data_IF_053476267198
#
_entry.id   IF_053476267198
#
_cell.length_a   1.000
_cell.length_b   1.000
_cell.length_c   1.000
_cell.angle_alpha   90.00
_cell.angle_beta   90.00
_cell.angle_gamma   90.00
#
_symmetry.space_group_name_H-M   'P 1'
#
loop_
_entity.id
_entity.type
_entity.pdbx_description
1 polymer ?
#
# COMPACT_ATOMS: atom_id res chain seq x y z
N UNK A 1 4.35 -10.11 40.31
CA UNK A 1 4.01 -9.39 38.33
C UNK A 1 5.42 -8.91 38.32
N UNK A 2 6.23 -9.50 37.76
CA UNK A 2 7.38 -8.91 36.84
C UNK A 2 7.25 -9.60 35.13
N UNK A 3 6.59 -8.52 34.87
CA UNK A 3 6.17 -8.91 33.55
C UNK A 3 7.39 -7.44 32.98
N UNK A 4 8.34 -7.50 31.78
CA UNK A 4 8.81 -6.96 30.70
C UNK A 4 8.32 -5.66 30.51
N UNK A 5 8.52 -4.36 30.63
CA UNK A 5 7.71 -3.10 29.87
C UNK A 5 7.62 -3.89 28.43
N UNK A 6 6.12 -3.37 28.03
CA UNK A 6 5.45 -3.67 26.82
C UNK A 6 6.24 -3.30 25.74
N UNK A 7 7.38 -3.47 25.02
CA UNK A 7 8.02 -2.90 23.87
C UNK A 7 7.66 -1.61 23.28
N UNK A 8 8.71 -0.87 23.43
CA UNK A 8 7.70 0.74 22.08
C UNK A 8 7.44 0.12 21.19
N UNK A 9 8.31 -0.75 20.13
CA UNK A 9 7.83 -1.21 18.81
C UNK A 9 6.19 -1.52 18.69
N UNK A 10 6.03 -2.35 19.68
CA UNK A 10 4.45 -2.85 19.82
C UNK A 10 3.23 -1.19 20.00
N UNK A 11 3.94 -0.55 20.23
CA UNK A 11 2.49 0.72 20.39
C UNK A 11 2.96 1.17 19.00
N UNK A 12 4.09 1.50 18.39
CA UNK A 12 4.62 1.71 17.01
C UNK A 12 3.01 0.96 15.89
N UNK A 13 3.11 -0.27 15.98
CA UNK A 13 2.32 -1.05 15.38
C UNK A 13 1.13 -1.53 15.85
N UNK A 14 0.63 -1.09 16.60
CA UNK A 14 -0.82 -0.91 16.86
C UNK A 14 -1.51 0.74 16.46
N UNK A 15 -0.56 1.74 16.69
CA UNK A 15 -1.02 3.23 15.61
C UNK A 15 -0.67 2.47 14.53
N UNK A 16 -0.46 2.06 13.85
CA UNK A 16 0.20 1.88 12.18
C UNK A 16 -1.04 1.10 11.76
N UNK A 17 -1.74 0.49 12.41
CA UNK A 17 -3.01 -0.76 12.85
C UNK A 17 -4.26 0.01 12.82
N UNK A 18 -4.07 0.83 13.71
CA UNK A 18 -5.18 1.59 14.10
C UNK A 18 -5.46 2.93 12.56
N UNK A 19 -4.46 3.45 12.34
CA UNK A 19 -4.18 3.88 10.88
C UNK A 19 -4.65 3.37 9.59
N UNK A 20 -4.52 2.25 9.33
CA UNK A 20 -5.01 1.33 8.37
C UNK A 20 -6.11 1.29 8.55
N UNK A 21 -6.33 0.53 9.57
CA UNK A 21 -8.10 0.56 9.79
C UNK A 21 -8.93 2.51 9.23
N UNK A 22 -8.64 3.05 10.33
CA UNK A 22 -9.38 4.51 9.97
C UNK A 22 -9.02 5.23 9.17
N UNK A 23 -8.03 5.27 7.99
CA UNK A 23 -7.55 5.73 6.72
C UNK A 23 -7.35 5.28 5.70
N UNK A 24 -7.41 4.17 5.48
CA UNK A 24 -7.06 2.93 4.62
C UNK A 24 -8.57 2.25 4.36
N UNK A 25 -9.76 2.01 5.27
CA UNK A 25 -10.35 1.09 5.32
C UNK A 25 -10.21 -0.24 5.51
N UNK A 26 -9.36 -0.45 6.42
CA UNK A 26 -8.90 -2.34 5.92
C UNK A 26 -9.94 -2.47 7.33
N UNK A 27 -9.90 -3.65 7.41
CA UNK A 27 -10.91 -4.68 8.54
C UNK A 27 -9.71 -5.23 9.07
N UNK A 28 -9.84 -5.47 10.52
CA UNK A 28 -8.97 -6.50 11.02
C UNK A 28 -8.80 -8.29 10.77
N UNK A 29 -9.50 -8.51 10.08
CA UNK A 29 -9.35 -9.83 9.16
C UNK A 29 -8.15 -9.47 8.12
N UNK A 30 -8.07 -8.28 7.60
CA UNK A 30 -6.83 -8.19 6.41
C UNK A 30 -5.77 -7.71 7.27
N UNK A 31 -5.93 -7.57 8.67
CA UNK A 31 -3.92 -7.42 9.00
C UNK A 31 -3.35 -8.38 9.17
N UNK A 32 -2.39 -9.07 8.72
CA UNK A 32 -1.60 -10.08 9.25
C UNK A 32 -0.73 -9.66 10.26
N UNK A 33 -0.77 -10.99 10.76
CA UNK A 33 -0.36 -11.42 12.10
C UNK A 33 0.92 -12.42 11.82
N UNK A 34 2.10 -12.23 12.62
CA UNK A 34 2.55 -13.45 13.14
C UNK A 34 2.12 -15.00 13.37
N UNK A 35 3.30 -15.67 13.78
CA UNK A 35 2.51 -16.86 14.50
C UNK A 35 2.34 -16.77 15.69
N UNK A 36 2.79 -15.82 16.29
CA UNK A 36 2.49 -15.68 17.34
C UNK A 36 1.94 -14.46 17.69
N UNK A 37 1.02 -14.24 17.22
CA UNK A 37 -0.38 -13.14 16.97
C UNK A 37 -0.17 -11.57 16.85
N UNK A 38 1.19 -11.27 16.62
CA UNK A 38 1.61 -9.95 16.76
C UNK A 38 1.59 -9.42 15.45
N UNK A 39 1.75 -7.71 15.00
CA UNK A 39 1.52 -7.17 13.92
C UNK A 39 3.41 -7.32 13.19
N UNK A 40 3.50 -7.92 12.11
CA UNK A 40 4.97 -7.75 11.85
C UNK A 40 5.82 -6.51 11.66
N UNK A 41 7.12 -6.88 12.64
CA UNK A 41 7.85 -5.22 12.39
C UNK A 41 8.78 -4.98 11.67
N UNK A 42 9.59 -5.78 10.70
CA UNK A 42 10.38 -5.44 9.66
C UNK A 42 10.15 -4.64 8.74
N UNK A 43 9.05 -4.85 7.91
CA UNK A 43 7.97 -4.28 6.97
C UNK A 43 7.04 -3.49 6.86
N UNK A 44 7.05 -2.21 6.34
CA UNK A 44 5.62 -1.40 6.54
C UNK A 44 4.26 -2.39 5.95
N UNK A 45 3.23 -2.20 6.62
CA UNK A 45 2.28 -3.17 7.08
C UNK A 45 1.71 -3.39 5.51
N UNK A 46 1.57 -2.53 4.53
CA UNK A 46 0.99 -2.64 3.48
C UNK A 46 1.50 -3.26 2.48
N UNK A 47 3.01 -3.23 2.68
CA UNK A 47 3.99 -4.36 1.95
C UNK A 47 3.81 -5.92 2.55
N UNK A 48 3.54 -5.64 3.73
CA UNK A 48 2.94 -7.56 4.13
C UNK A 48 2.35 -7.88 3.83
N UNK A 49 0.73 -7.28 3.59
CA UNK A 49 -0.07 -7.23 3.03
C UNK A 49 -0.37 -7.89 2.19
N UNK A 50 0.65 -6.54 1.24
CA UNK A 50 0.54 -7.21 -0.34
C UNK A 50 1.49 -8.01 -0.64
N UNK A 51 2.31 -8.65 -0.02
CA UNK A 51 2.75 -9.93 -0.15
C UNK A 51 1.81 -10.95 0.54
N UNK A 52 0.97 -10.84 1.16
CA UNK A 52 0.52 -12.21 1.32
C UNK A 52 -0.80 -12.42 0.90
N UNK A 53 -1.09 -11.57 -0.17
CA UNK A 53 -2.09 -11.09 -1.17
C UNK A 53 -2.02 -11.11 -2.32
N UNK A 54 -1.17 -11.67 -3.00
CA UNK A 54 -0.18 -11.90 -4.05
C UNK A 54 -1.15 -12.08 -5.37
N UNK A 55 -2.74 -12.71 -5.43
CA UNK A 55 -3.95 -12.68 -6.14
C UNK A 55 -4.84 -11.13 -6.24
N UNK A 56 -4.45 -10.04 -5.30
CA UNK A 56 -4.92 -9.07 -5.73
C UNK A 56 -4.51 -8.11 -6.91
N UNK A 57 -3.15 -8.27 -6.89
CA UNK A 57 -1.90 -7.78 -7.88
C UNK A 57 -1.97 -8.53 -9.11
N UNK A 58 -1.68 -7.47 -10.35
CA UNK A 58 -1.40 -5.81 -10.36
C UNK A 58 -2.81 -5.34 -10.45
N UNK A 59 -2.91 -4.18 -10.01
CA UNK A 59 -4.45 -3.16 -9.61
C UNK A 59 -3.54 -2.61 -10.91
N UNK A 60 -4.81 -2.25 -11.92
CA UNK A 60 -5.10 -1.89 -13.14
C UNK A 60 -5.25 -0.28 -12.45
N UNK A 61 -4.52 0.72 -12.20
CA UNK A 61 -4.67 2.25 -11.95
C UNK A 61 -5.85 2.62 -12.73
N UNK A 62 -6.13 3.17 -14.33
CA UNK A 62 -6.84 3.40 -14.78
C UNK A 62 -8.11 2.96 -14.56
N UNK A 63 -8.48 2.05 -14.23
CA UNK A 63 -9.39 1.13 -13.49
C UNK A 63 -10.53 0.74 -11.85
N UNK A 64 -9.14 0.60 -11.44
CA UNK A 64 -9.69 0.11 -10.03
C UNK A 64 -10.36 1.19 -9.27
N UNK A 65 -10.77 1.16 -8.34
CA UNK A 65 -11.33 1.67 -7.51
C UNK A 65 -10.73 2.66 -6.31
N UNK A 66 -11.39 3.35 -5.25
CA UNK A 66 -10.49 4.12 -4.53
C UNK A 66 -10.32 3.17 -3.31
N UNK A 67 -10.79 1.96 -2.82
CA UNK A 67 -10.56 1.26 -1.84
C UNK A 67 -9.50 -0.02 -2.47
N UNK A 68 -9.17 0.18 -3.24
CA UNK A 68 -8.77 -1.08 -4.21
C UNK A 68 -7.18 -0.60 -4.22
N UNK A 69 -7.76 0.91 -4.77
CA UNK A 69 -6.03 2.02 -5.17
C UNK A 69 -5.69 1.73 -3.69
N UNK A 70 -5.66 2.07 -2.27
CA UNK A 70 -5.78 1.61 -1.00
C UNK A 70 -4.51 0.79 -0.34
N UNK A 71 -5.17 -0.15 -1.05
CA UNK A 71 -4.38 -1.55 -0.75
C UNK A 71 -2.75 -1.63 -1.67
N UNK A 72 -2.46 -0.68 -2.58
CA UNK A 72 -1.23 -0.67 -3.55
C UNK A 72 -0.18 -0.12 -2.20
N UNK A 73 0.77 -0.34 -1.84
CA UNK A 73 1.97 -0.06 -1.53
C UNK A 73 2.40 1.16 -2.37
N UNK A 74 2.73 2.43 -1.28
CA UNK A 74 2.81 3.52 -1.53
C UNK A 74 1.77 4.86 -2.47
N UNK A 75 0.78 4.04 -2.47
CA UNK A 75 -0.68 5.33 -3.03
C UNK A 75 -1.04 5.05 -1.25
N UNK A 76 -1.38 6.58 -0.78
CA UNK A 76 -2.62 6.52 0.22
C UNK A 76 -3.61 7.97 -0.33
N UNK A 77 -4.31 7.91 0.50
CA UNK A 77 -5.59 8.62 1.02
C UNK A 77 -5.68 9.94 -0.25
N UNK A 78 -4.84 10.66 -0.17
CA UNK A 78 -4.71 12.02 -1.13
C UNK A 78 -4.12 11.46 -2.51
N UNK A 79 -2.76 10.04 -2.63
CA UNK A 79 -2.87 10.21 -4.26
C UNK A 79 -4.12 9.13 -4.73
N UNK A 80 -4.54 8.47 -3.88
CA UNK A 80 -5.52 7.68 -4.76
C UNK A 80 -6.92 8.05 -5.06
N UNK A 81 -7.27 9.42 -4.47
CA UNK A 81 -8.60 10.57 -4.72
C UNK A 81 -7.85 10.95 -5.58
N UNK A 82 -7.07 11.28 -5.99
CA UNK A 82 -5.99 12.09 -7.55
C UNK A 82 -6.27 11.25 -8.23
N UNK A 83 -5.95 10.40 -8.25
CA UNK A 83 -5.96 8.85 -9.37
C UNK A 83 -7.43 8.87 -9.71
N UNK A 84 -8.21 8.58 -8.69
CA UNK A 84 -9.60 8.61 -8.90
C UNK A 84 -10.02 10.08 -9.78
N UNK A 85 -9.76 11.31 -9.98
CA UNK A 85 -9.96 11.98 -10.43
C UNK A 85 -9.40 12.98 -11.53
N UNK A 86 -8.21 12.14 -11.89
CA UNK A 86 -7.50 13.01 -12.69
C UNK A 86 -7.55 11.39 -13.87
N UNK A 87 -7.83 10.52 -13.71
CA UNK A 87 -7.72 9.65 -14.92
C UNK A 87 -9.36 9.83 -15.84
N UNK A 88 -10.26 10.54 -15.47
CA UNK A 88 -11.56 10.85 -15.74
C UNK A 88 -10.93 11.81 -16.79
N UNK A 89 -9.91 12.84 -17.02
CA UNK A 89 -9.77 13.55 -18.19
C UNK A 89 -8.30 13.19 -18.72
N UNK A 90 -7.90 11.86 -18.53
CA UNK A 90 -6.76 10.68 -19.18
C UNK A 90 -6.42 9.81 -18.60
N UNK A 91 -5.78 8.60 -19.11
CA UNK A 91 -5.59 7.62 -18.72
C UNK A 91 -3.89 7.93 -18.43
N UNK A 92 -3.19 7.47 -17.25
CA UNK A 92 -2.12 7.28 -17.00
C UNK A 92 -1.33 6.42 -17.95
N UNK A 93 -0.06 6.81 -18.33
CA UNK A 93 1.10 5.50 -19.11
C UNK A 93 2.47 5.36 -18.65
N UNK A 94 2.71 6.55 -17.79
CA UNK A 94 3.86 6.51 -17.23
C UNK A 94 3.85 6.78 -15.50
N UNK A 95 5.00 6.06 -14.55
CA UNK A 95 4.95 6.49 -13.82
C UNK A 95 5.64 7.62 -13.23
N UNK A 96 5.99 8.60 -13.63
CA UNK A 96 5.76 10.12 -13.40
C UNK A 96 4.55 10.45 -13.06
N UNK A 97 3.39 10.15 -13.93
CA UNK A 97 2.40 10.39 -14.13
C UNK A 97 1.65 11.08 -12.69
N UNK A 98 1.99 9.34 -11.85
CA UNK A 98 1.69 9.05 -10.93
C UNK A 98 2.34 9.58 -9.57
N UNK A 99 3.87 9.99 -9.72
CA UNK A 99 4.82 10.68 -9.10
C UNK A 99 4.57 11.96 -8.98
N UNK A 100 3.70 12.69 -9.54
CA UNK A 100 3.18 13.93 -9.50
C UNK A 100 1.91 14.05 -8.36
N UNK A 101 1.23 13.15 -8.61
CA UNK A 101 -0.15 13.06 -7.98
C UNK A 101 0.22 12.53 -6.34
N UNK A 102 1.91 12.20 -6.11
CA UNK A 102 2.08 12.21 -4.99
C UNK A 102 2.44 10.32 -4.49
N UNK A 103 1.92 9.52 -5.56
CA UNK A 103 2.53 8.21 -5.28
C UNK A 103 4.06 7.78 -5.08
N UNK A 104 4.30 6.95 -3.88
CA UNK A 104 5.59 6.68 -3.98
C UNK A 104 5.91 5.20 -5.15
N UNK A 105 6.31 6.13 -6.45
CA UNK A 105 6.26 4.84 -7.10
C UNK A 105 7.84 3.59 -7.27
N UNK A 106 8.43 4.17 -6.51
CA UNK A 106 9.52 2.82 -5.93
C UNK A 106 8.69 1.69 -5.59
N UNK A 107 7.48 1.93 -4.40
CA UNK A 107 6.79 1.06 -3.77
C UNK A 107 5.79 0.42 -4.59
N UNK A 108 4.84 1.34 -5.25
CA UNK A 108 3.75 0.85 -6.10
C UNK A 108 4.43 -0.04 -7.47
N UNK A 109 5.71 0.66 -8.17
CA UNK A 109 5.58 -0.03 -9.56
C UNK A 109 5.30 -1.84 -9.35
N UNK A 110 5.91 -2.29 -9.00
CA UNK A 110 5.94 -3.79 -8.78
C UNK A 110 3.89 -4.31 -8.66
N UNK A 111 3.45 -3.27 -8.26
CA UNK A 111 1.75 -3.98 -7.35
C UNK A 111 0.42 -3.12 -8.81
N UNK A 112 1.35 -2.56 -9.93
CA UNK A 112 0.43 -1.91 -10.26
C UNK A 112 0.36 -2.30 -12.17
N UNK A 113 -0.42 -1.73 -12.90
CA UNK A 113 -0.61 -1.62 -14.74
C UNK A 113 -0.77 -0.28 -14.96
N UNK A 114 -0.56 0.40 -16.17
CA UNK A 114 -1.09 0.87 -16.51
C UNK A 114 -1.45 0.85 -18.10
N UNK A 115 -2.59 1.01 -18.09
CA UNK A 115 -3.18 0.40 -19.57
C UNK A 115 -2.88 -1.31 -19.62
N UNK A 116 -2.68 -1.63 -19.09
CA UNK A 116 -2.61 -3.15 -18.45
C UNK A 116 -0.91 -3.39 -19.01
N UNK A 117 -0.14 -2.32 -18.99
CA UNK A 117 1.25 -2.69 -19.35
C UNK A 117 1.97 -2.23 -17.53
N UNK A 118 2.68 -3.56 -17.18
CA UNK A 118 3.78 -3.31 -16.04
C UNK A 118 4.79 -1.92 -16.83
N UNK A 119 4.84 -0.93 -15.60
CA UNK A 119 4.96 0.06 -15.86
C UNK A 119 6.91 -0.39 -15.62
N UNK A 120 7.93 -0.12 -16.48
CA UNK A 120 9.17 -0.15 -15.89
C UNK A 120 10.22 0.12 -15.07
N UNK A 121 10.06 -0.44 -14.38
CA UNK A 121 10.73 -0.02 -13.44
C UNK A 121 12.33 -0.36 -13.45
N UNK A 122 13.15 1.21 -13.49
CA UNK A 122 14.08 1.17 -13.32
C UNK A 122 15.31 0.64 -11.75
N UNK A 123 15.51 -0.18 -11.38
CA UNK A 123 16.09 -0.72 -10.20
C UNK A 123 17.14 0.21 -10.35
N UNK A 124 17.06 1.22 -9.47
CA UNK A 124 18.30 2.01 -8.94
C UNK A 124 19.44 0.46 -9.07
N UNK A 125 20.22 0.48 -9.23
CA UNK A 125 21.33 -0.25 -8.95
C UNK A 125 22.01 0.04 -7.45
N UNK A 126 21.71 -0.36 -6.34
CA UNK A 126 22.30 -0.60 -5.19
C UNK A 126 23.31 -1.17 -5.59
#
# INVERSE_FOLDING_TARGET
ESHPPTPAWREHRLYEADFLIRRYGFTVEELVFDEQGNLPHQDDPKMTWAKAHPEFFPVEVNKADYEELLRVPGIGPRSAKRIVRERKKGSFRYLEDLKELGVVTKRAAPFITLEGKRPAFQMALL
#
